data_IF_350452580690
#
_entry.id   IF_350452580690
#
_cell.length_a   1.000
_cell.length_b   1.000
_cell.length_c   1.000
_cell.angle_alpha   90.00
_cell.angle_beta   90.00
_cell.angle_gamma   90.00
#
_symmetry.space_group_name_H-M   'P 1'
#
loop_
_entity.id
_entity.type
_entity.pdbx_description
1 polymer ?
#
# COMPACT_ATOMS: atom_id res chain seq x y z
N UNK A 1 25.30 -31.68 4.13
CA UNK A 1 26.23 -30.68 4.59
C UNK A 1 26.42 -29.69 3.91
N UNK A 2 26.34 -28.83 4.94
CA UNK A 2 26.67 -27.55 5.44
C UNK A 2 25.46 -26.44 5.81
N UNK A 3 24.62 -26.75 6.41
CA UNK A 3 23.36 -25.51 6.60
C UNK A 3 23.86 -24.71 7.30
N UNK A 4 24.71 -23.27 6.94
CA UNK A 4 25.68 -22.54 7.53
C UNK A 4 24.18 -21.72 8.16
N UNK A 5 23.48 -21.84 9.12
CA UNK A 5 22.81 -20.79 10.38
C UNK A 5 23.85 -19.62 10.80
N UNK A 6 23.55 -18.99 9.83
CA UNK A 6 24.18 -17.18 9.97
C UNK A 6 23.46 -17.05 11.62
N UNK A 7 24.03 -17.33 12.33
CA UNK A 7 23.87 -17.12 13.53
C UNK A 7 23.42 -15.14 13.84
N UNK A 8 22.35 -14.93 14.15
CA UNK A 8 22.20 -13.47 14.20
C UNK A 8 22.71 -12.86 15.56
N UNK A 9 23.56 -12.00 15.26
CA UNK A 9 24.62 -11.73 16.40
C UNK A 9 23.70 -10.56 16.86
N UNK A 10 23.36 -10.87 18.15
CA UNK A 10 23.12 -9.84 18.83
C UNK A 10 23.74 -9.05 19.38
N UNK A 11 23.39 -7.23 19.24
CA UNK A 11 24.49 -6.70 19.16
C UNK A 11 25.15 -6.26 20.85
N UNK A 12 26.43 -6.43 20.91
CA UNK A 12 27.11 -6.27 21.58
C UNK A 12 27.07 -4.88 22.20
N UNK A 13 26.50 -4.65 23.26
CA UNK A 13 26.24 -3.11 23.83
C UNK A 13 25.20 -2.33 22.75
N UNK A 14 25.07 -1.04 22.96
CA UNK A 14 23.85 -0.07 22.14
C UNK A 14 25.12 -0.03 20.86
N UNK A 15 25.11 -1.01 20.11
CA UNK A 15 25.99 -0.43 18.75
C UNK A 15 24.91 -0.94 18.03
N UNK A 16 24.36 -0.05 16.77
CA UNK A 16 23.43 -0.63 15.68
C UNK A 16 24.63 -1.64 14.83
N UNK A 17 24.00 -3.14 13.91
CA UNK A 17 24.71 -3.96 13.66
C UNK A 17 25.47 -3.45 12.24
N UNK A 18 24.41 -1.99 11.66
CA UNK A 18 25.07 -1.44 10.44
C UNK A 18 25.43 -0.04 10.76
N UNK A 19 26.23 0.45 10.61
CA UNK A 19 27.05 2.00 11.01
C UNK A 19 27.70 2.44 9.84
N UNK A 20 27.57 3.79 9.85
CA UNK A 20 28.59 4.91 8.84
C UNK A 20 29.84 4.72 9.67
N UNK A 21 30.86 4.41 9.12
CA UNK A 21 32.32 3.52 9.41
C UNK A 21 33.26 4.87 10.36
N UNK A 22 32.87 6.17 9.70
CA UNK A 22 33.51 7.20 10.45
C UNK A 22 32.67 7.85 12.17
N UNK A 23 31.53 7.11 12.25
CA UNK A 23 31.11 7.20 13.39
C UNK A 23 31.07 5.82 14.89
N UNK A 24 31.77 5.91 16.25
CA UNK A 24 32.27 5.19 17.00
C UNK A 24 31.40 5.31 18.19
N UNK A 25 31.60 4.39 18.92
CA UNK A 25 31.48 4.36 20.24
C UNK A 25 29.74 3.92 20.37
N UNK A 26 29.21 4.22 21.25
CA UNK A 26 27.99 3.35 21.88
C UNK A 26 26.80 4.73 21.66
N UNK A 27 25.65 4.29 21.56
CA UNK A 27 24.77 5.30 21.42
C UNK A 27 23.77 5.35 22.40
N UNK A 28 23.66 7.04 22.84
CA UNK A 28 22.90 7.63 23.92
C UNK A 28 21.37 7.17 24.39
N UNK A 29 21.44 6.25 25.54
CA UNK A 29 20.54 5.58 26.02
C UNK A 29 19.31 7.08 26.74
N UNK A 30 18.01 7.16 25.79
CA UNK A 30 16.88 8.26 26.59
C UNK A 30 15.52 7.21 26.30
N UNK A 31 14.69 7.91 27.32
CA UNK A 31 13.24 7.84 27.21
C UNK A 31 12.64 8.61 26.00
N UNK A 32 11.37 8.37 25.72
CA UNK A 32 10.75 9.32 24.68
C UNK A 32 10.27 10.28 25.03
N UNK A 33 10.26 10.21 26.98
CA UNK A 33 9.56 11.58 27.27
C UNK A 33 10.79 12.70 27.44
N UNK A 34 11.63 12.78 26.84
CA UNK A 34 13.24 13.33 26.61
C UNK A 34 13.39 14.11 25.23
N UNK A 35 13.07 13.11 24.71
CA UNK A 35 12.62 13.74 23.29
C UNK A 35 11.60 14.16 22.44
N UNK A 36 10.85 14.37 23.25
CA UNK A 36 8.93 14.84 22.55
C UNK A 36 8.56 14.93 23.82
N UNK A 37 7.17 16.16 23.75
CA UNK A 37 6.28 16.22 23.91
C UNK A 37 4.92 15.44 23.35
N UNK A 38 3.68 14.81 24.51
CA UNK A 38 3.02 14.23 24.16
C UNK A 38 1.55 14.63 24.55
N UNK A 39 0.86 15.13 23.55
CA UNK A 39 -0.73 15.09 24.24
C UNK A 39 -1.47 14.40 23.62
N UNK A 40 -2.61 13.49 24.28
CA UNK A 40 -3.81 12.88 24.16
C UNK A 40 -4.73 13.74 24.07
N UNK A 41 -5.63 13.06 23.18
CA UNK A 41 -6.79 14.38 22.62
C UNK A 41 -7.93 14.30 23.56
N UNK A 42 -8.70 15.17 23.52
CA UNK A 42 -9.54 15.65 24.79
C UNK A 42 -10.55 13.89 25.00
N UNK A 43 -11.20 14.09 26.37
CA UNK A 43 -12.13 13.11 26.15
C UNK A 43 -13.36 13.47 25.48
N UNK A 44 -13.79 11.94 24.48
CA UNK A 44 -15.26 12.11 23.58
C UNK A 44 -16.18 12.62 24.06
N UNK A 45 -16.29 13.53 25.35
CA UNK A 45 -17.49 13.90 25.92
C UNK A 45 -17.36 15.59 25.34
N UNK A 46 -16.02 15.59 25.42
CA UNK A 46 -15.40 17.20 25.01
C UNK A 46 -15.84 17.48 22.98
N UNK A 47 -16.09 16.68 22.42
CA UNK A 47 -16.33 16.46 21.49
C UNK A 47 -17.65 15.99 20.62
N UNK A 48 -18.35 16.81 21.41
CA UNK A 48 -20.15 15.47 20.86
C UNK A 48 -20.76 16.29 19.58
N UNK A 49 -22.03 15.75 19.27
CA UNK A 49 -22.39 15.78 17.58
C UNK A 49 -22.89 17.30 17.97
N UNK A 50 -23.36 17.60 18.97
CA UNK A 50 -24.31 19.14 19.57
C UNK A 50 -22.91 20.39 19.08
N UNK A 51 -21.64 20.24 19.43
CA UNK A 51 -20.74 21.16 19.10
C UNK A 51 -20.26 21.70 18.11
N UNK A 52 -20.55 20.82 16.75
CA UNK A 52 -20.25 20.46 15.68
C UNK A 52 -21.00 22.10 14.78
N UNK A 53 -20.57 22.68 14.22
CA UNK A 53 -21.13 23.64 13.51
C UNK A 53 -20.22 23.88 11.90
N UNK A 54 -20.94 24.07 11.02
CA UNK A 54 -20.70 24.22 9.80
C UNK A 54 -19.55 25.29 9.74
N UNK A 55 -18.88 25.60 9.04
CA UNK A 55 -17.54 26.21 8.61
C UNK A 55 -17.78 27.65 8.63
N UNK A 56 -17.11 28.28 8.87
CA UNK A 56 -17.33 29.86 8.73
C UNK A 56 -16.05 30.56 9.22
N UNK A 57 -16.01 31.76 9.41
CA UNK A 57 -14.86 33.01 9.70
C UNK A 57 -14.68 32.84 11.31
N UNK A 58 -16.06 32.02 11.75
CA UNK A 58 -15.59 32.19 13.47
C UNK A 58 -15.60 31.00 13.79
N UNK A 59 -14.97 29.87 12.92
CA UNK A 59 -14.48 28.43 13.52
C UNK A 59 -13.14 28.10 12.91
N UNK A 60 -12.74 26.93 13.97
CA UNK A 60 -11.73 26.28 14.40
C UNK A 60 -11.75 24.93 13.79
N UNK A 61 -11.03 24.05 12.32
CA UNK A 61 -10.88 23.14 12.09
C UNK A 61 -10.76 21.93 13.12
N UNK A 62 -11.30 21.05 13.02
CA UNK A 62 -11.33 19.88 13.89
C UNK A 62 -10.48 18.25 13.13
N UNK A 63 -8.98 17.99 13.62
CA UNK A 63 -8.42 17.10 13.04
C UNK A 63 -8.90 15.75 13.34
N UNK A 64 -9.07 14.63 12.71
CA UNK A 64 -9.74 13.93 13.04
C UNK A 64 -8.95 12.47 12.60
N UNK A 65 -8.52 11.49 13.34
CA UNK A 65 -8.13 10.10 12.68
C UNK A 65 -7.79 10.11 11.29
N UNK A 66 -8.55 10.61 10.24
CA UNK A 66 -8.51 10.10 8.59
C UNK A 66 -7.30 11.49 8.16
N UNK A 67 -7.67 12.51 8.79
CA UNK A 67 -6.09 13.57 8.55
C UNK A 67 -4.85 12.51 8.75
N UNK A 68 -4.36 11.69 9.58
CA UNK A 68 -3.41 10.92 10.34
C UNK A 68 -3.38 10.04 8.90
N UNK A 69 -4.19 8.91 8.57
CA UNK A 69 -3.91 7.85 8.13
C UNK A 69 -4.07 7.98 6.35
N UNK A 70 -4.61 8.79 5.87
CA UNK A 70 -4.76 9.39 4.07
C UNK A 70 -3.46 10.67 4.29
N UNK A 71 -2.74 10.76 5.53
CA UNK A 71 -1.51 11.90 5.24
C UNK A 71 -2.01 13.39 4.79
N UNK A 72 -3.16 13.81 4.91
CA UNK A 72 -3.78 14.94 4.41
C UNK A 72 -5.00 15.73 5.18
N UNK A 73 -4.19 16.74 5.29
CA UNK A 73 -4.64 17.84 6.42
C UNK A 73 -6.00 18.94 5.45
N UNK A 74 -6.22 18.65 4.39
CA UNK A 74 -7.67 19.53 3.85
C UNK A 74 -8.70 19.06 4.20
N UNK A 75 -8.25 17.26 4.24
CA UNK A 75 -10.06 16.79 4.83
C UNK A 75 -10.15 17.57 5.69
N UNK A 76 -11.89 17.90 6.36
CA UNK A 76 -12.28 18.43 7.05
C UNK A 76 -13.55 17.98 6.96
N UNK A 77 -14.19 17.73 8.57
CA UNK A 77 -15.73 17.38 8.89
C UNK A 77 -16.30 17.61 9.09
N UNK A 78 -15.78 18.60 10.54
CA UNK A 78 -15.82 18.84 11.87
C UNK A 78 -15.09 20.21 12.02
N UNK A 79 -15.89 20.93 12.37
CA UNK A 79 -15.68 22.91 13.27
C UNK A 79 -16.17 22.57 14.20
N UNK A 80 -15.70 23.48 15.02
CA UNK A 80 -16.18 24.13 16.44
C UNK A 80 -15.72 25.38 16.51
N UNK A 81 -16.52 26.42 17.26
CA UNK A 81 -16.73 28.32 17.36
C UNK A 81 -15.41 28.51 18.21
N UNK A 82 -15.12 29.17 17.68
CA UNK A 82 -13.99 30.12 18.42
C UNK A 82 -13.87 30.33 19.59
N UNK A 83 -15.39 30.51 20.15
CA UNK A 83 -15.71 30.51 21.48
C UNK A 83 -15.64 29.91 22.50
N UNK A 84 -16.21 28.40 22.01
CA UNK A 84 -15.78 27.10 22.41
C UNK A 84 -13.96 26.45 22.27
N UNK A 85 -13.41 27.13 21.41
CA UNK A 85 -11.96 26.50 21.35
C UNK A 85 -11.57 27.18 22.76
N UNK A 86 -12.17 29.05 22.56
CA UNK A 86 -11.31 29.62 23.48
C UNK A 86 -11.41 29.08 25.29
N UNK A 87 -12.54 28.62 25.08
CA UNK A 87 -13.10 28.07 26.66
C UNK A 87 -12.89 27.04 26.92
N UNK A 88 -12.63 25.83 26.22
CA UNK A 88 -12.31 24.70 26.53
C UNK A 88 -11.29 24.02 25.84
N UNK A 89 -10.96 24.65 24.26
CA UNK A 89 -9.91 23.37 23.55
C UNK A 89 -8.41 24.36 23.24
N UNK A 90 -7.83 24.76 23.63
CA UNK A 90 -6.66 25.95 23.17
C UNK A 90 -5.83 24.57 24.02
N UNK A 91 -5.98 23.94 24.73
CA UNK A 91 -4.79 22.75 25.20
C UNK A 91 -4.57 21.72 23.72
N UNK A 92 -5.81 21.68 23.40
CA UNK A 92 -5.90 20.46 22.25
C UNK A 92 -5.40 21.01 20.89
N UNK A 93 -4.44 22.22 20.65
CA UNK A 93 -4.28 22.97 19.92
C UNK A 93 -3.48 22.03 18.80
N UNK A 94 -3.64 21.96 17.21
CA UNK A 94 -2.21 21.18 16.27
C UNK A 94 -1.95 22.70 15.50
N UNK A 95 -0.75 22.52 15.10
CA UNK A 95 -0.20 23.66 14.09
C UNK A 95 0.73 23.29 13.21
N UNK A 96 1.49 24.22 12.09
CA UNK A 96 1.94 22.94 11.12
C UNK A 96 3.50 22.94 11.89
N UNK A 97 4.28 22.26 11.71
CA UNK A 97 4.94 21.31 12.22
C UNK A 97 4.74 20.47 13.10
N UNK A 98 3.85 20.04 13.68
CA UNK A 98 3.36 18.88 14.51
C UNK A 98 3.26 17.79 14.25
N UNK A 99 3.25 16.90 14.92
CA UNK A 99 3.07 15.50 14.65
C UNK A 99 1.63 15.05 14.99
N UNK A 100 0.66 14.53 14.08
CA UNK A 100 -0.54 14.21 15.10
C UNK A 100 -0.70 12.31 14.11
N UNK A 101 -0.98 11.55 15.37
CA UNK A 101 -0.66 10.53 15.49
C UNK A 101 -2.15 9.78 16.08
N UNK A 102 -2.48 8.68 15.12
CA UNK A 102 -3.89 7.86 15.32
C UNK A 102 -3.39 6.92 16.22
N UNK A 103 -4.68 7.00 17.07
CA UNK A 103 -4.64 6.38 18.53
C UNK A 103 -5.66 5.17 18.67
N UNK A 104 -6.29 5.04 17.92
CA UNK A 104 -7.73 3.85 17.64
C UNK A 104 -8.19 3.51 16.04
N UNK A 105 -8.01 1.73 16.35
CA UNK A 105 -8.48 1.23 15.28
C UNK A 105 -7.48 0.81 14.37
N UNK A 106 -7.21 1.67 13.37
CA UNK A 106 -5.96 2.05 12.77
C UNK A 106 -4.88 2.94 13.59
N UNK A 107 -3.81 2.27 14.15
CA UNK A 107 -3.07 2.92 15.20
C UNK A 107 -1.74 3.49 14.75
N UNK A 108 -1.19 3.80 14.97
CA UNK A 108 -0.04 3.98 14.92
C UNK A 108 0.80 5.18 13.36
N UNK A 109 -0.32 5.29 13.07
CA UNK A 109 0.14 6.92 11.79
C UNK A 109 0.14 7.99 11.85
N UNK A 110 1.55 8.37 11.94
CA UNK A 110 2.35 9.52 11.95
C UNK A 110 2.26 10.25 10.92
N UNK A 111 1.55 11.47 10.92
CA UNK A 111 1.34 12.52 9.83
C UNK A 111 2.21 14.29 10.65
N UNK A 112 3.19 14.34 9.75
CA UNK A 112 4.02 15.64 10.19
C UNK A 112 2.80 17.01 9.29
N UNK A 113 2.61 17.74 9.99
CA UNK A 113 1.39 18.89 9.73
C UNK A 113 2.16 19.92 8.71
N UNK A 114 1.81 19.84 7.34
CA UNK A 114 2.66 20.67 6.53
C UNK A 114 2.94 22.30 7.09
N UNK A 115 3.54 23.23 6.14
CA UNK A 115 3.28 24.62 6.44
C UNK A 115 2.40 25.07 6.18
N UNK A 116 1.39 24.55 5.11
CA UNK A 116 0.54 25.74 4.49
C UNK A 116 -1.17 24.87 5.43
N UNK A 117 -0.66 23.94 6.52
CA UNK A 117 -1.93 23.32 7.79
C UNK A 117 -2.32 24.44 8.23
N UNK A 118 -3.93 24.58 8.01
CA UNK A 118 -4.57 25.29 8.84
C UNK A 118 -4.68 24.83 10.28
N UNK A 119 -4.68 26.11 11.34
CA UNK A 119 -4.39 25.43 12.85
C UNK A 119 -5.61 25.17 13.12
N UNK A 120 -5.57 24.37 14.01
CA UNK A 120 -6.86 23.64 14.35
C UNK A 120 -6.26 22.80 15.90
N UNK A 121 -7.85 22.04 16.15
CA UNK A 121 -7.63 21.06 16.97
C UNK A 121 -8.15 19.45 16.84
N UNK A 122 -7.37 18.93 17.86
CA UNK A 122 -7.58 17.50 17.81
C UNK A 122 -8.66 16.89 17.83
N UNK A 123 -9.27 15.71 17.82
CA UNK A 123 -10.47 14.59 18.67
C UNK A 123 -9.36 13.58 19.43
N UNK A 124 -10.55 13.16 20.46
CA UNK A 124 -9.83 11.75 20.89
C UNK A 124 -8.98 10.59 20.49
N UNK A 125 -9.23 10.39 18.93
CA UNK A 125 -8.22 9.42 18.34
C UNK A 125 -7.24 9.68 18.02
N UNK A 126 -6.71 10.77 18.33
CA UNK A 126 -5.65 11.47 18.20
C UNK A 126 -4.48 12.21 19.14
N UNK A 127 -3.13 12.10 18.64
CA UNK A 127 -2.20 12.59 19.55
C UNK A 127 -1.47 13.06 19.01
N UNK A 128 -1.08 14.81 19.88
CA UNK A 128 0.00 15.78 19.41
C UNK A 128 1.20 15.33 19.58
N UNK A 129 2.29 15.02 18.92
CA UNK A 129 3.35 14.65 19.42
C UNK A 129 4.23 16.38 18.75
N UNK A 130 4.96 16.78 19.62
CA UNK A 130 5.95 17.86 19.52
C UNK A 130 7.64 17.40 19.70
N UNK A 131 8.28 17.53 18.63
CA UNK A 131 9.64 16.79 18.90
C UNK A 131 10.81 17.79 19.49
N UNK A 132 11.61 17.25 20.09
CA UNK A 132 12.43 18.26 20.85
C UNK A 132 13.27 18.07 19.40
N UNK A 133 13.67 19.20 18.71
CA UNK A 133 14.65 19.23 17.45
C UNK A 133 16.04 19.35 18.38
N UNK A 134 16.38 19.53 19.64
CA UNK A 134 17.71 19.94 20.17
C UNK A 134 18.02 18.36 20.27
N UNK A 135 16.98 17.64 21.25
CA UNK A 135 17.56 16.16 21.31
C UNK A 135 18.14 15.11 19.96
N UNK A 136 16.53 15.26 19.12
CA UNK A 136 16.23 14.23 18.40
C UNK A 136 15.99 14.90 16.75
N UNK A 137 16.66 14.43 15.81
CA UNK A 137 15.93 14.43 14.41
C UNK A 137 14.76 14.44 14.03
N UNK A 138 13.94 15.05 13.53
CA UNK A 138 12.39 14.60 13.48
C UNK A 138 12.18 13.08 12.72
N UNK A 139 13.02 12.89 11.76
CA UNK A 139 13.02 11.65 10.88
C UNK A 139 13.26 10.71 11.52
N UNK A 140 14.33 10.56 12.42
CA UNK A 140 14.54 9.54 13.05
C UNK A 140 13.63 9.54 14.37
N UNK A 141 13.34 10.25 15.04
CA UNK A 141 11.96 10.42 15.33
C UNK A 141 10.97 9.14 15.03
N UNK A 142 10.71 10.06 14.22
CA UNK A 142 9.17 9.09 13.43
C UNK A 142 9.73 8.18 13.07
N UNK A 143 11.08 7.12 12.96
CA UNK A 143 11.57 6.07 12.76
C UNK A 143 10.99 5.73 13.64
N UNK A 144 11.82 5.71 15.02
CA UNK A 144 11.76 4.91 16.43
C UNK A 144 10.92 4.24 16.75
N UNK A 145 9.84 5.70 16.85
CA UNK A 145 8.39 5.97 17.47
C UNK A 145 7.58 5.45 16.68
N UNK A 146 7.91 5.07 15.37
CA UNK A 146 6.63 3.53 14.65
C UNK A 146 7.44 2.18 15.03
N UNK A 147 8.58 2.01 14.66
CA UNK A 147 8.86 0.94 15.73
C UNK A 147 8.44 0.48 17.14
N UNK A 148 8.52 1.45 18.07
CA UNK A 148 8.15 1.07 19.30
C UNK A 148 6.55 0.72 19.43
N UNK A 149 5.92 2.12 18.70
CA UNK A 149 4.27 1.37 18.36
C UNK A 149 4.01 0.15 17.75
N UNK A 150 4.58 -0.30 16.89
CA UNK A 150 4.62 -1.67 15.78
C UNK A 150 4.86 -2.85 16.65
N UNK A 151 5.63 -2.90 17.74
CA UNK A 151 6.14 -3.94 18.83
C UNK A 151 5.42 -3.91 19.91
N UNK A 152 4.70 -2.65 20.22
CA UNK A 152 3.69 -2.19 21.53
C UNK A 152 1.95 -3.69 20.86
N UNK A 153 2.07 -2.84 19.46
CA UNK A 153 0.52 -2.98 18.78
C UNK A 153 0.63 -4.88 19.16
N UNK A 154 1.84 -5.80 18.43
CA UNK A 154 2.12 -7.23 18.75
C UNK A 154 1.73 -7.46 19.59
N UNK A 155 2.36 -6.89 21.06
CA UNK A 155 1.96 -7.39 22.47
C UNK A 155 0.89 -7.03 22.99
N UNK A 156 -0.30 -6.14 22.73
CA UNK A 156 -1.55 -5.94 22.97
C UNK A 156 -2.35 -5.71 21.92
N UNK A 157 -2.02 -6.99 21.12
CA UNK A 157 -3.42 -6.93 20.48
C UNK A 157 -3.33 -8.97 20.46
N UNK A 158 -3.41 -8.97 21.71
CA UNK A 158 -3.84 -10.79 22.18
C UNK A 158 -5.23 -10.67 23.24
N UNK A 159 -6.22 -10.35 22.51
CA UNK A 159 -7.43 -10.70 23.01
C UNK A 159 -8.56 -9.69 22.92
N UNK A 160 -8.17 -8.12 22.17
CA UNK A 160 -9.10 -7.25 22.44
C UNK A 160 -9.40 -6.69 20.52
N UNK A 161 -10.57 -6.70 20.21
CA UNK A 161 -11.40 -6.37 19.41
C UNK A 161 -10.58 -5.12 18.53
N UNK A 162 -10.53 -4.21 19.75
CA UNK A 162 -9.84 -2.95 19.29
C UNK A 162 -8.54 -2.73 19.78
N UNK A 163 -7.65 -2.39 19.04
CA UNK A 163 -6.28 -2.00 19.15
C UNK A 163 -6.47 -0.80 19.76
N UNK A 164 -5.80 -0.35 20.55
CA UNK A 164 -5.41 0.87 20.81
C UNK A 164 -3.97 0.97 21.39
N UNK A 165 -3.49 2.62 21.38
CA UNK A 165 -1.98 3.07 21.46
C UNK A 165 -1.56 2.18 23.17
N UNK A 166 -0.56 2.20 23.32
CA UNK A 166 -0.17 1.54 24.89
C UNK A 166 -0.87 2.54 25.49
N UNK A 167 -0.45 2.40 26.93
CA UNK A 167 -0.64 3.54 28.05
C UNK A 167 0.07 4.36 28.05
N UNK A 168 -0.02 5.85 28.16
CA UNK A 168 0.77 6.77 28.16
C UNK A 168 1.97 6.86 28.88
N UNK A 169 2.09 6.11 29.79
CA UNK A 169 3.21 6.55 30.92
C UNK A 169 3.93 5.25 30.36
N UNK A 170 3.54 3.96 29.57
CA UNK A 170 4.60 3.34 29.48
C UNK A 170 5.28 3.49 28.28
N UNK A 171 4.31 4.16 26.99
CA UNK A 171 5.23 4.94 25.72
C UNK A 171 5.79 6.05 26.68
N UNK A 172 5.98 7.04 27.31
CA UNK A 172 6.95 7.59 27.35
C UNK A 172 8.16 7.28 28.47
N UNK A 173 7.78 6.30 29.09
CA UNK A 173 9.16 5.69 30.00
C UNK A 173 9.71 4.51 29.04
N UNK A 174 9.23 4.11 28.26
CA UNK A 174 10.07 3.20 26.96
C UNK A 174 11.61 3.92 26.41
N UNK A 175 12.42 3.13 26.58
CA UNK A 175 13.88 3.28 26.51
C UNK A 175 13.85 3.07 25.04
N UNK A 176 14.75 4.54 24.57
CA UNK A 176 15.13 4.30 22.98
C UNK A 176 16.65 4.86 23.01
N UNK A 177 17.54 4.52 22.21
CA UNK A 177 18.98 4.26 21.52
C UNK A 177 18.91 5.41 20.79
N UNK A 178 19.89 6.75 21.05
CA UNK A 178 20.00 8.04 19.69
C UNK A 178 21.24 7.91 19.49
N UNK A 179 21.70 7.69 17.91
CA UNK A 179 23.15 8.49 17.99
C UNK A 179 23.48 9.76 18.32
N UNK A 180 24.81 10.60 18.08
CA UNK A 180 25.11 11.91 18.05
C UNK A 180 24.58 12.69 16.97
N UNK A 181 24.22 13.69 17.28
CA UNK A 181 23.17 14.64 16.28
C UNK A 181 24.20 14.41 14.58
N UNK A 182 25.00 14.48 14.38
CA UNK A 182 25.68 14.54 13.15
C UNK A 182 25.38 13.01 12.43
N UNK A 183 25.61 11.99 12.77
CA UNK A 183 24.93 10.41 12.77
C UNK A 183 23.52 10.53 12.24
N UNK A 184 23.02 11.03 13.48
CA UNK A 184 21.36 11.41 13.23
C UNK A 184 20.74 12.21 12.05
N UNK A 185 21.61 13.16 11.30
CA UNK A 185 21.65 13.86 9.95
C UNK A 185 22.25 13.14 9.05
N UNK A 186 22.80 12.22 9.06
CA UNK A 186 23.47 11.58 7.75
C UNK A 186 22.54 10.02 7.69
N UNK A 187 22.08 9.42 8.64
CA UNK A 187 20.75 8.22 8.60
C UNK A 187 19.77 9.15 8.02
N UNK A 188 19.21 10.11 9.07
CA UNK A 188 17.89 10.63 8.15
C UNK A 188 18.19 11.12 6.46
N UNK A 189 19.21 12.07 6.08
CA UNK A 189 19.60 11.81 4.71
C UNK A 189 19.59 11.08 3.69
N UNK A 190 19.94 10.00 4.28
CA UNK A 190 20.49 8.55 3.75
C UNK A 190 18.66 7.49 3.77
N UNK A 191 17.49 7.65 4.47
CA UNK A 191 16.38 7.58 4.84
C UNK A 191 15.79 7.98 3.21
N UNK A 192 15.55 9.91 3.91
CA UNK A 192 14.73 10.44 2.94
C UNK A 192 15.17 10.24 1.38
N UNK A 193 16.64 9.64 0.92
CA UNK A 193 16.88 9.67 -0.42
C UNK A 193 16.21 8.64 -0.84
N UNK A 194 16.17 7.71 0.14
CA UNK A 194 15.05 6.45 -0.23
C UNK A 194 13.85 6.30 -0.57
N UNK A 195 13.46 7.10 1.11
CA UNK A 195 11.58 7.69 0.14
C UNK A 195 11.81 8.44 -1.20
N UNK A 196 12.61 9.33 -1.28
CA UNK A 196 12.19 10.23 -2.25
C UNK A 196 12.10 9.18 -3.94
N UNK A 197 13.78 8.12 -3.82
CA UNK A 197 13.45 7.58 -4.86
C UNK A 197 12.05 6.38 -4.50
N UNK A 198 11.51 5.78 -3.51
CA UNK A 198 9.89 5.23 -3.85
C UNK A 198 8.79 5.96 -3.99
N UNK A 199 9.03 7.51 -3.83
CA UNK A 199 7.96 7.94 -4.16
C UNK A 199 7.93 8.56 -5.53
N UNK A 200 9.16 8.74 -6.09
CA UNK A 200 9.42 8.75 -7.70
C UNK A 200 8.95 7.10 -8.26
N UNK A 201 9.26 6.03 -8.01
CA UNK A 201 9.20 5.28 -8.77
C UNK A 201 7.39 5.21 -8.42
N UNK A 202 6.83 5.36 -7.52
CA UNK A 202 4.90 5.31 -7.69
C UNK A 202 4.51 6.73 -8.43
N UNK A 203 5.26 7.60 -8.67
CA UNK A 203 4.99 8.58 -10.02
C UNK A 203 5.25 7.82 -11.16
N UNK A 204 6.07 7.10 -11.66
CA UNK A 204 5.90 6.68 -12.76
C UNK A 204 5.45 5.61 -12.87
N UNK A 205 4.93 4.41 -12.22
CA UNK A 205 3.62 3.91 -12.01
C UNK A 205 2.31 4.46 -12.48
N UNK A 206 2.04 5.22 -11.52
CA UNK A 206 1.14 6.11 -11.99
C UNK A 206 0.76 6.17 -13.42
N UNK A 207 1.63 6.81 -13.88
CA UNK A 207 1.63 7.60 -15.05
C UNK A 207 1.99 6.93 -15.87
N UNK A 208 2.55 5.63 -16.20
CA UNK A 208 2.67 4.38 -17.06
C UNK A 208 1.01 3.61 -17.00
N UNK A 209 0.58 3.56 -15.40
CA UNK A 209 -0.84 3.16 -15.70
C UNK A 209 -1.53 4.15 -16.62
N UNK A 210 -1.68 5.07 -16.49
CA UNK A 210 -2.46 6.22 -17.05
C UNK A 210 -2.11 6.81 -18.68
N UNK A 211 -1.12 6.23 -19.13
CA UNK A 211 -0.61 5.86 -20.77
C UNK A 211 -1.27 4.84 -21.11
N UNK A 212 -1.00 3.75 -20.78
CA UNK A 212 -1.36 2.57 -20.92
C UNK A 212 -2.88 3.06 -21.36
N UNK A 213 -3.60 3.04 -20.06
CA UNK A 213 -5.30 3.25 -20.46
C UNK A 213 -5.99 4.16 -21.41
N UNK A 214 -4.67 5.53 -21.35
CA UNK A 214 -5.11 5.99 -23.14
C UNK A 214 -4.79 5.51 -24.13
N UNK A 215 -3.63 5.22 -24.35
CA UNK A 215 -3.36 4.28 -25.51
C UNK A 215 -4.30 2.98 -26.22
N UNK A 216 -4.79 2.31 -24.44
CA UNK A 216 -5.46 1.51 -25.11
C UNK A 216 -7.09 1.87 -25.91
N UNK A 217 -7.43 3.25 -25.06
CA UNK A 217 -8.45 3.45 -25.18
C UNK A 217 -8.93 4.38 -26.59
N UNK A 218 -7.32 5.06 -27.17
CA UNK A 218 -7.08 5.54 -28.70
C UNK A 218 -7.56 4.38 -29.51
N UNK A 219 -6.28 3.46 -29.27
CA UNK A 219 -6.30 2.11 -30.24
C UNK A 219 -7.16 1.18 -30.69
N UNK A 220 -8.36 1.02 -29.53
CA UNK A 220 -9.59 0.46 -30.14
C UNK A 220 -10.59 1.24 -30.38
N UNK A 221 -10.40 2.40 -29.39
CA UNK A 221 -11.53 3.50 -30.44
C UNK A 221 -11.32 4.19 -32.24
N UNK A 222 -10.18 4.05 -32.49
CA UNK A 222 -9.91 4.13 -33.76
C UNK A 222 -10.22 2.63 -34.25
N UNK A 223 -9.90 1.58 -34.18
CA UNK A 223 -9.87 0.18 -34.83
C UNK A 223 -11.56 -0.06 -34.41
N UNK A 224 -12.65 0.72 -33.54
CA UNK A 224 -13.99 0.14 -33.69
C UNK A 224 -14.54 1.15 -34.84
N UNK A 225 -13.96 2.38 -35.04
CA UNK A 225 -14.61 3.41 -36.55
C UNK A 225 -13.81 2.73 -38.21
N UNK A 226 -13.00 1.92 -37.61
CA UNK A 226 -11.80 2.10 -39.09
C UNK A 226 -12.36 0.40 -39.68
N UNK A 227 -12.24 -0.72 -38.51
CA UNK A 227 -12.89 -2.01 -38.47
C UNK A 227 -14.44 -2.39 -38.01
N UNK A 228 -14.76 -2.11 -37.36
CA UNK A 228 -16.15 -2.14 -36.58
C UNK A 228 -16.50 -3.69 -35.70
N UNK A 229 -17.06 -4.05 -35.31
CA UNK A 229 -17.56 -4.87 -34.71
C UNK A 229 -17.61 -6.27 -35.51
N UNK A 230 -17.12 -7.26 -35.60
CA UNK A 230 -16.50 -8.00 -36.90
C UNK A 230 -16.69 -9.95 -36.38
N UNK A 231 -16.97 -9.99 -35.19
CA UNK A 231 -16.67 -11.12 -34.25
C UNK A 231 -16.96 -10.90 -33.32
N UNK A 232 -17.57 -12.07 -32.58
CA UNK A 232 -17.48 -12.54 -31.41
C UNK A 232 -16.12 -12.71 -30.91
N UNK A 233 -15.98 -12.59 -29.19
CA UNK A 233 -15.17 -13.08 -28.11
C UNK A 233 -14.71 -14.55 -28.15
N UNK A 234 -16.49 -15.29 -28.51
CA UNK A 234 -16.30 -16.87 -28.37
C UNK A 234 -15.10 -17.32 -30.10
N UNK A 235 -15.15 -16.37 -30.79
CA UNK A 235 -14.45 -16.70 -32.11
C UNK A 235 -13.07 -16.83 -31.41
N UNK A 236 -12.35 -16.01 -30.77
CA UNK A 236 -11.08 -16.08 -30.83
C UNK A 236 -10.54 -16.58 -29.20
N UNK A 237 -11.44 -16.83 -28.35
CA UNK A 237 -11.13 -17.02 -27.05
C UNK A 237 -11.83 -18.52 -27.05
N UNK A 238 -10.86 -19.50 -26.12
CA UNK A 238 -11.75 -21.02 -25.67
C UNK A 238 -11.36 -20.43 -24.30
N UNK A 239 -12.18 -21.60 -23.00
CA UNK A 239 -12.44 -21.06 -21.68
C UNK A 239 -11.83 -22.75 -21.31
N UNK A 240 -11.59 -23.03 -19.92
CA UNK A 240 -11.29 -24.22 -19.86
C UNK A 240 -11.73 -23.74 -17.70
N UNK A 241 -12.38 -24.85 -17.45
CA UNK A 241 -12.57 -24.56 -16.52
C UNK A 241 -11.25 -25.07 -15.34
N UNK A 242 -11.72 -24.16 -14.19
CA UNK A 242 -10.78 -24.34 -13.18
C UNK A 242 -10.15 -25.35 -12.34
N UNK A 243 -11.40 -26.51 -12.01
CA UNK A 243 -11.31 -27.30 -10.90
C UNK A 243 -10.12 -28.33 -11.39
N UNK A 244 -9.40 -28.61 -11.73
CA UNK A 244 -7.89 -29.36 -11.98
C UNK A 244 -6.59 -28.58 -11.15
N UNK A 245 -7.07 -26.96 -11.26
CA UNK A 245 -6.11 -25.89 -10.63
C UNK A 245 -6.22 -25.50 -9.48
N UNK A 246 -7.43 -25.76 -9.12
CA UNK A 246 -7.92 -25.22 -7.83
C UNK A 246 -6.66 -25.81 -6.40
N UNK A 247 -6.31 -24.93 -5.67
CA UNK A 247 -5.79 -25.09 -4.56
C UNK A 247 -6.40 -25.88 -3.20
N UNK A 248 -6.23 -27.13 -3.20
CA UNK A 248 -6.51 -28.13 -1.52
C UNK A 248 -6.23 -27.35 -0.60
N UNK A 249 -5.15 -26.97 -0.11
CA UNK A 249 -4.60 -26.11 1.25
C UNK A 249 -4.72 -25.09 0.94
N UNK A 250 -5.64 -24.25 1.90
CA UNK A 250 -5.44 -22.56 2.02
C UNK A 250 -4.50 -22.13 2.73
N UNK A 251 -3.56 -22.74 3.57
CA UNK A 251 -2.26 -22.42 4.70
C UNK A 251 -1.09 -22.08 3.49
N UNK A 252 -1.23 -20.66 3.11
CA UNK A 252 -0.13 -20.30 2.08
C UNK A 252 1.10 -20.51 2.32
N UNK A 253 1.89 -20.41 2.25
CA UNK A 253 3.73 -20.26 2.01
C UNK A 253 4.13 -19.38 1.24
N UNK A 254 5.36 -18.65 1.43
CA UNK A 254 6.12 -17.66 1.04
C UNK A 254 7.15 -17.87 -0.11
N UNK A 255 6.67 -19.20 -0.30
CA UNK A 255 8.12 -19.82 -1.62
C UNK A 255 7.11 -20.85 -2.69
N UNK A 256 7.35 -21.00 -3.58
CA UNK A 256 6.50 -22.22 -4.14
C UNK A 256 5.35 -21.94 -5.37
N UNK A 257 4.96 -22.83 -5.93
CA UNK A 257 3.84 -22.65 -7.35
C UNK A 257 2.80 -21.07 -6.83
N UNK A 258 2.57 -20.33 -7.45
CA UNK A 258 2.23 -19.06 -7.10
C UNK A 258 0.44 -19.71 -7.12
N UNK A 259 -0.55 -19.15 -5.80
CA UNK A 259 -1.90 -19.31 -6.03
C UNK A 259 -2.61 -17.73 -6.44
N UNK A 260 -3.23 -17.82 -7.44
CA UNK A 260 -3.88 -16.97 -8.00
C UNK A 260 -5.27 -16.36 -7.55
N UNK A 261 -5.68 -15.57 -7.72
CA UNK A 261 -7.38 -15.02 -8.30
C UNK A 261 -7.40 -13.57 -9.03
N UNK A 262 -8.07 -13.11 -10.17
CA UNK A 262 -8.07 -12.29 -10.85
C UNK A 262 -8.07 -10.95 -10.13
N UNK A 263 -8.48 -10.75 -8.66
CA UNK A 263 -8.64 -9.65 -7.65
C UNK A 263 -8.24 -9.10 -7.46
N UNK A 264 -8.05 -7.82 -6.67
CA UNK A 264 -6.62 -7.10 -6.46
C UNK A 264 -5.15 -7.56 -5.76
N UNK A 265 -5.68 -8.56 -4.98
CA UNK A 265 -4.51 -9.12 -4.62
C UNK A 265 -4.12 -10.51 -5.40
N UNK A 266 -3.63 -10.34 -6.87
CA UNK A 266 -3.24 -11.21 -7.90
C UNK A 266 -2.66 -12.75 -7.45
N UNK A 267 -1.45 -12.29 -6.34
CA UNK A 267 -1.17 -13.57 -6.01
C UNK A 267 -1.37 -13.58 -4.22
N UNK A 268 -2.13 -14.20 -3.91
CA UNK A 268 -2.77 -14.48 -2.55
C UNK A 268 -1.52 -15.16 -1.68
N UNK A 269 -0.76 -16.10 -2.51
CA UNK A 269 0.44 -16.47 -1.28
C UNK A 269 1.08 -18.08 -1.86
N UNK A 270 1.60 -18.87 -1.43
CA UNK A 270 2.40 -19.76 -2.77
C UNK A 270 1.83 -21.00 -1.95
N UNK A 271 2.04 -21.76 -2.62
CA UNK A 271 1.45 -23.78 -2.21
C UNK A 271 3.04 -24.11 -2.40
N UNK A 272 3.24 -25.69 -1.75
CA UNK A 272 3.91 -26.48 -2.07
C UNK A 272 3.63 -27.94 -2.75
N UNK A 273 2.17 -27.54 -2.98
CA UNK A 273 1.41 -28.62 -3.99
C UNK A 273 2.26 -29.00 -5.19
N UNK A 274 1.91 -30.06 -5.86
CA UNK A 274 3.23 -30.27 -6.95
C UNK A 274 2.31 -30.89 -8.15
N UNK A 275 0.81 -31.02 -8.05
CA UNK A 275 -0.04 -31.76 -8.53
C UNK A 275 -0.91 -30.55 -8.85
N UNK A 276 -1.55 -30.65 -10.02
CA UNK A 276 -2.99 -29.36 -10.50
C UNK A 276 -2.30 -28.52 -10.53
N UNK A 277 -0.95 -27.91 -11.36
CA UNK A 277 -0.14 -26.76 -11.70
C UNK A 277 -1.00 -26.60 -12.88
N UNK A 278 -1.28 -25.44 -13.16
CA UNK A 278 -1.65 -24.88 -14.88
C UNK A 278 -0.22 -24.68 -15.20
N UNK A 279 -0.07 -25.13 -16.25
CA UNK A 279 1.36 -24.70 -17.12
C UNK A 279 1.41 -25.43 -18.54
N UNK A 280 0.38 -24.44 -18.90
CA UNK A 280 0.03 -24.69 -20.35
C UNK A 280 0.38 -23.90 -21.20
N UNK A 281 1.12 -22.96 -20.75
CA UNK A 281 1.30 -21.44 -21.33
C UNK A 281 0.58 -19.81 -21.23
N UNK A 282 0.74 -19.33 -21.97
CA UNK A 282 0.47 -17.72 -21.51
C UNK A 282 -1.15 -18.18 -21.77
N UNK A 283 -2.28 -17.36 -20.65
CA UNK A 283 -3.55 -16.82 -20.04
C UNK A 283 -3.59 -16.06 -19.64
N UNK A 284 -5.50 -15.76 -20.14
CA UNK A 284 -5.81 -14.82 -18.95
C UNK A 284 -6.55 -15.83 -18.09
N UNK A 285 -6.69 -15.17 -16.70
CA UNK A 285 -7.26 -15.74 -16.20
C UNK A 285 -8.79 -14.57 -15.54
N UNK A 286 -9.66 -14.87 -15.66
CA UNK A 286 -10.94 -14.27 -15.61
C UNK A 286 -11.70 -14.21 -14.30
N UNK A 287 -12.12 -13.67 -13.55
CA UNK A 287 -13.49 -13.34 -12.48
C UNK A 287 -14.59 -13.45 -13.30
N UNK A 288 -15.53 -14.55 -12.88
CA UNK A 288 -17.05 -15.03 -13.20
C UNK A 288 -17.93 -14.02 -12.51
N UNK A 289 -17.32 -13.38 -11.70
CA UNK A 289 -18.17 -12.27 -11.24
C UNK A 289 -18.11 -10.92 -10.79
N UNK A 290 -16.71 -10.81 -10.81
CA UNK A 290 -16.39 -9.33 -10.26
C UNK A 290 -15.93 -8.82 -11.96
N UNK A 291 -15.63 -9.44 -12.98
CA UNK A 291 -15.75 -9.31 -14.45
C UNK A 291 -13.74 -8.86 -14.62
N UNK A 292 -13.17 -8.92 -13.19
CA UNK A 292 -11.72 -8.54 -13.52
C UNK A 292 -10.54 -9.64 -14.39
N UNK A 293 -9.85 -9.24 -14.96
CA UNK A 293 -9.34 -9.96 -15.80
C UNK A 293 -7.34 -10.07 -15.02
N UNK A 294 -6.68 -10.77 -14.99
CA UNK A 294 -5.49 -10.82 -15.38
C UNK A 294 -4.65 -11.80 -16.57
N UNK A 295 -3.61 -11.31 -16.88
CA UNK A 295 -2.91 -11.94 -18.07
C UNK A 295 -1.57 -12.75 -17.37
N UNK A 296 -1.75 -14.15 -17.28
CA UNK A 296 -0.60 -14.71 -16.64
C UNK A 296 0.31 -15.24 -18.06
N UNK A 297 1.41 -15.20 -17.67
CA UNK A 297 2.86 -16.19 -18.33
C UNK A 297 3.89 -17.38 -17.69
N UNK A 298 3.16 -17.43 -16.37
CA UNK A 298 3.89 -18.59 -15.43
C UNK A 298 2.67 -19.74 -15.20
N UNK A 299 3.36 -20.69 -14.64
CA UNK A 299 2.90 -21.84 -13.73
C UNK A 299 1.77 -21.22 -12.91
N UNK A 300 0.82 -21.55 -12.22
CA UNK A 300 0.47 -21.00 -10.92
C UNK A 300 -1.01 -22.42 -10.78
N UNK A 301 -1.36 -22.27 -9.68
CA UNK A 301 -2.59 -22.61 -8.73
C UNK A 301 -3.65 -21.62 -8.97
N UNK A 302 -5.09 -22.00 -8.97
CA UNK A 302 -6.05 -20.87 -8.61
C UNK A 302 -6.56 -21.23 -6.99
N UNK A 303 -7.53 -20.22 -6.57
CA UNK A 303 -8.38 -20.22 -5.04
C UNK A 303 -9.22 -21.02 -5.67
N UNK A 304 -9.96 -20.48 -6.69
CA UNK A 304 -11.63 -20.95 -6.40
C UNK A 304 -11.92 -20.95 -8.09
N UNK A 305 -13.41 -22.12 -8.01
CA UNK A 305 -14.07 -21.58 -9.39
C UNK A 305 -14.69 -20.79 -9.50
N UNK A 306 -14.61 -19.20 -8.87
CA UNK A 306 -14.98 -18.57 -10.05
C UNK A 306 -13.97 -17.87 -10.83
N UNK A 307 -12.41 -18.29 -11.41
CA UNK A 307 -11.78 -18.25 -12.19
C UNK A 307 -12.09 -18.82 -13.28
N UNK A 308 -12.28 -18.12 -14.77
CA UNK A 308 -12.36 -19.23 -16.03
C UNK A 308 -10.89 -18.52 -16.59
N UNK A 309 -10.45 -19.97 -17.31
CA UNK A 309 -9.12 -19.54 -17.63
C UNK A 309 -8.87 -19.88 -19.29
N UNK A 310 -8.63 -18.67 -20.29
CA UNK A 310 -9.19 -18.05 -21.13
C UNK A 310 -8.07 -18.48 -21.83
N UNK A 311 -7.73 -19.16 -23.35
CA UNK A 311 -6.78 -18.88 -24.06
C UNK A 311 -7.06 -18.84 -25.74
N UNK A 312 -6.27 -18.46 -26.21
CA UNK A 312 -6.60 -18.21 -27.61
C UNK A 312 -5.66 -18.57 -28.77
N UNK A 313 -5.54 -19.09 -30.09
CA UNK A 313 -4.76 -19.50 -31.16
C UNK A 313 -3.39 -19.21 -30.45
N UNK A 314 -3.14 -18.17 -31.10
CA UNK A 314 -1.44 -18.11 -30.25
C UNK A 314 -1.63 -16.92 -29.39
N UNK A 315 -0.35 -16.73 -28.95
CA UNK A 315 -0.05 -15.84 -28.25
C UNK A 315 -0.34 -14.00 -28.52
N UNK A 316 -0.15 -13.77 -29.55
CA UNK A 316 -0.48 -12.38 -29.95
C UNK A 316 -2.25 -12.15 -29.70
N UNK A 317 -2.79 -12.59 -30.49
CA UNK A 317 -4.28 -12.96 -30.53
C UNK A 317 -4.65 -12.88 -29.12
N UNK A 318 -3.96 -13.62 -27.99
CA UNK A 318 -4.46 -13.68 -26.75
C UNK A 318 -4.28 -12.23 -26.24
N UNK A 319 -3.14 -11.56 -26.23
CA UNK A 319 -2.56 -10.68 -25.79
C UNK A 319 -3.65 -9.23 -26.22
N UNK A 320 -3.61 -9.27 -27.63
CA UNK A 320 -4.55 -8.32 -28.20
C UNK A 320 -6.08 -8.47 -27.60
N UNK A 321 -6.62 -9.43 -27.51
CA UNK A 321 -7.33 -9.84 -26.56
C UNK A 321 -7.83 -9.34 -25.42
N UNK A 322 -6.88 -9.54 -24.14
CA UNK A 322 -6.77 -9.88 -22.49
C UNK A 322 -6.64 -7.61 -23.29
N UNK A 323 -6.46 -6.56 -23.96
CA UNK A 323 -6.35 -5.66 -23.63
C UNK A 323 -7.87 -4.99 -24.16
N UNK A 324 -8.06 -5.66 -25.59
CA UNK A 324 -9.73 -5.54 -25.85
C UNK A 324 -10.71 -5.73 -24.26
N UNK A 325 -10.07 -6.48 -23.50
CA UNK A 325 -11.54 -6.88 -22.45
C UNK A 325 -11.26 -5.64 -21.62
N UNK A 326 -9.96 -5.14 -21.17
CA UNK A 326 -9.63 -4.13 -20.58
C UNK A 326 -10.09 -2.91 -21.25
N UNK A 327 -10.31 -3.04 -22.43
CA UNK A 327 -10.70 -1.66 -23.33
C UNK A 327 -12.41 -1.38 -22.83
N UNK A 328 -12.83 -2.58 -22.92
CA UNK A 328 -14.90 -2.62 -22.30
C UNK A 328 -14.86 -2.36 -21.00
N UNK A 329 -13.94 -2.35 -19.80
CA UNK A 329 -14.04 -1.62 -18.57
C UNK A 329 -15.34 -2.58 -17.76
N UNK A 330 -15.60 -3.55 -18.40
CA UNK A 330 -16.41 -4.33 -17.65
C UNK A 330 -16.79 -4.32 -15.95
N UNK A 331 -18.01 -3.92 -15.61
CA UNK A 331 -18.22 -3.78 -14.03
C UNK A 331 -19.81 -4.59 -14.29
N UNK A 332 -20.11 -5.16 -13.15
CA UNK A 332 -21.35 -5.88 -12.74
C UNK A 332 -21.83 -5.44 -11.02
N UNK A 333 -22.76 -5.01 -11.06
CA UNK A 333 -23.59 -5.09 -9.64
C UNK A 333 -24.33 -6.75 -9.27
N UNK A 334 -24.25 -7.57 -10.22
CA UNK A 334 -25.10 -8.80 -9.73
C UNK A 334 -24.02 -9.64 -9.61
N UNK A 335 -24.81 -10.86 -8.66
CA UNK A 335 -23.90 -11.88 -8.12
C UNK A 335 -24.30 -13.14 -8.63
N UNK A 336 -24.57 -13.16 -10.24
CA UNK A 336 -23.85 -14.36 -11.16
C UNK A 336 -22.78 -14.17 -11.58
N UNK A 337 -22.60 -15.66 -12.49
CA UNK A 337 -21.84 -16.03 -13.56
C UNK A 337 -21.64 -15.43 -14.70
N UNK A 338 -21.14 -14.19 -15.14
CA UNK A 338 -21.27 -13.68 -16.39
C UNK A 338 -20.55 -14.42 -17.97
N UNK A 339 -19.66 -15.30 -17.84
CA UNK A 339 -18.39 -15.30 -18.54
C UNK A 339 -19.22 -16.01 -19.89
N UNK A 340 -19.45 -17.21 -19.60
CA UNK A 340 -20.82 -18.29 -20.47
C UNK A 340 -21.83 -17.55 -21.27
N UNK A 341 -22.74 -16.74 -20.31
CA UNK A 341 -23.97 -16.11 -20.35
C UNK A 341 -23.83 -14.65 -21.53
N UNK A 342 -23.00 -13.75 -21.17
CA UNK A 342 -22.70 -12.53 -21.35
C UNK A 342 -21.42 -12.69 -22.42
N UNK A 343 -20.19 -12.22 -22.04
CA UNK A 343 -19.29 -11.69 -22.25
C UNK A 343 -18.32 -12.67 -23.13
N UNK A 344 -18.51 -13.94 -23.46
CA UNK A 344 -18.45 -14.68 -24.82
C UNK A 344 -18.60 -14.30 -26.02
N UNK A 345 -20.21 -13.95 -25.44
CA UNK A 345 -21.05 -13.51 -26.71
C UNK A 345 -20.57 -11.93 -27.06
N UNK A 346 -20.10 -10.76 -26.43
CA UNK A 346 -19.81 -9.73 -26.54
C UNK A 346 -19.20 -9.34 -28.19
N UNK A 347 -19.75 -8.31 -28.83
CA UNK A 347 -18.95 -8.12 -30.06
C UNK A 347 -17.55 -7.70 -29.86
N UNK A 348 -16.49 -8.35 -31.21
CA UNK A 348 -15.54 -8.28 -30.84
C UNK A 348 -14.77 -7.74 -32.00
N UNK A 349 -13.79 -6.53 -31.96
CA UNK A 349 -12.73 -6.27 -33.07
C UNK A 349 -11.54 -7.07 -33.42
N UNK A 350 -12.09 -7.71 -34.81
CA UNK A 350 -10.80 -8.46 -34.96
C UNK A 350 -9.90 -7.77 -36.32
N UNK A 351 -9.32 -7.17 -36.61
CA UNK A 351 -8.28 -6.53 -37.32
C UNK A 351 -7.50 -7.43 -37.79
N UNK A 352 -6.88 -7.23 -39.26
CA UNK A 352 -5.54 -7.77 -39.93
C UNK A 352 -4.62 -8.57 -38.81
N UNK A 353 -4.08 -10.07 -38.73
CA UNK A 353 -3.07 -10.70 -37.71
C UNK A 353 -2.00 -9.79 -37.73
N UNK A 354 -1.19 -8.90 -38.80
CA UNK A 354 -0.51 -7.92 -39.06
C UNK A 354 -0.86 -6.61 -37.45
N UNK A 355 -2.02 -6.11 -37.66
CA UNK A 355 -2.67 -5.31 -36.62
C UNK A 355 -2.37 -5.42 -35.34
N UNK A 356 -3.13 -7.09 -35.04
CA UNK A 356 -3.21 -7.71 -33.91
C UNK A 356 -1.51 -7.87 -33.28
N UNK A 357 -1.16 -8.47 -33.98
CA UNK A 357 0.52 -8.33 -33.89
C UNK A 357 1.04 -7.54 -33.64
N UNK A 358 1.29 -6.08 -34.06
CA UNK A 358 1.89 -5.12 -33.88
C UNK A 358 1.20 -4.79 -32.47
N UNK A 359 0.17 -4.55 -32.36
CA UNK A 359 -0.84 -3.92 -30.60
C UNK A 359 -0.16 -4.56 -29.70
N UNK A 360 -0.22 -6.32 -30.08
CA UNK A 360 0.25 -6.90 -28.56
C UNK A 360 1.11 -6.81 -28.40
N UNK A 361 2.24 -6.97 -29.50
CA UNK A 361 3.56 -6.43 -29.09
C UNK A 361 3.77 -5.15 -28.20
N UNK A 362 3.23 -4.43 -28.71
CA UNK A 362 3.29 -2.37 -28.01
C UNK A 362 2.54 -2.69 -27.09
N UNK A 363 1.60 -3.74 -26.43
CA UNK A 363 1.35 -3.67 -25.06
C UNK A 363 2.20 -5.07 -24.44
N UNK A 364 2.80 -5.25 -24.75
CA UNK A 364 3.33 -6.37 -23.89
C UNK A 364 4.49 -5.65 -23.49
N UNK A 365 5.30 -4.97 -24.79
CA UNK A 365 6.48 -3.85 -23.97
C UNK A 365 6.38 -3.46 -23.03
N UNK A 366 5.03 -2.45 -23.00
CA UNK A 366 4.33 -1.82 -22.07
C UNK A 366 4.64 -2.25 -20.53
N UNK A 367 3.58 -3.83 -20.86
CA UNK A 367 4.05 -4.33 -19.64
C UNK A 367 4.78 -5.05 -19.04
N UNK A 368 5.85 -5.42 -19.46
CA UNK A 368 7.49 -5.22 -19.22
C UNK A 368 8.03 -4.39 -18.49
N UNK A 369 7.78 -2.71 -19.09
CA UNK A 369 8.34 -1.77 -18.44
C UNK A 369 7.74 -1.61 -17.45
N UNK A 370 5.97 -1.58 -16.58
CA UNK A 370 5.79 -1.52 -15.51
C UNK A 370 6.23 -2.53 -14.65
N UNK A 371 6.63 -3.82 -15.08
CA UNK A 371 6.81 -4.74 -14.26
C UNK A 371 8.46 -4.22 -13.91
N UNK A 372 9.47 -3.53 -14.70
CA UNK A 372 10.75 -3.28 -14.37
C UNK A 372 10.11 -2.20 -13.53
N UNK A 373 9.59 -1.53 -13.07
CA UNK A 373 9.55 0.04 -12.22
C UNK A 373 9.24 -0.80 -11.35
N UNK A 374 7.90 -1.80 -10.67
CA UNK A 374 7.09 -2.22 -9.71
C UNK A 374 8.23 -2.73 -8.88
N UNK A 375 9.20 -4.08 -9.78
CA UNK A 375 10.14 -4.04 -8.89
C UNK A 375 11.33 -3.39 -8.59
N UNK A 376 11.82 -2.00 -9.52
CA UNK A 376 12.37 -1.47 -8.69
C UNK A 376 12.26 -0.85 -7.24
N UNK A 377 10.57 -0.37 -7.37
CA UNK A 377 9.98 0.26 -6.26
C UNK A 377 9.99 -0.87 -5.33
N UNK A 378 9.63 -2.17 -5.08
CA UNK A 378 9.82 -3.23 -4.22
C UNK A 378 11.37 -3.28 -3.98
N UNK A 379 12.41 -2.96 -4.29
CA UNK A 379 13.98 -3.18 -3.94
C UNK A 379 14.17 -2.17 -3.04
N UNK A 380 13.57 -1.00 -3.42
CA UNK A 380 13.75 0.31 -2.73
C UNK A 380 13.32 0.02 -1.38
N UNK A 381 12.08 -0.61 -1.21
CA UNK A 381 11.40 -0.89 0.05
C UNK A 381 11.83 -1.95 0.63
N UNK A 382 12.37 -2.82 0.41
CA UNK A 382 12.96 -4.05 1.13
C UNK A 382 13.95 -3.63 1.15
N UNK A 383 15.03 -2.55 0.75
CA UNK A 383 16.56 -2.22 0.84
C UNK A 383 16.14 -1.43 2.19
N UNK A 384 14.97 -0.70 2.04
CA UNK A 384 14.57 0.58 3.53
C UNK A 384 14.37 0.21 4.50
N UNK A 385 13.52 -1.76 4.40
CA UNK A 385 13.41 -2.65 5.49
C UNK A 385 14.65 -3.18 6.38
N UNK A 386 15.62 -3.50 5.40
CA UNK A 386 16.88 -3.82 5.93
C UNK A 386 17.49 -2.95 6.36
N UNK A 387 17.69 -1.66 6.19
CA UNK A 387 18.38 -0.85 6.74
C UNK A 387 18.01 -0.32 8.04
N UNK A 388 16.40 -0.65 8.00
CA UNK A 388 16.06 0.27 9.57
C UNK A 388 15.93 -0.93 10.55
N UNK A 389 15.88 -2.26 10.02
CA UNK A 389 16.36 -3.10 10.80
C UNK A 389 18.28 -3.22 11.41
N UNK A 390 18.95 -3.01 10.86
CA UNK A 390 20.12 -2.94 11.02
C UNK A 390 20.65 -1.80 11.37
N UNK A 391 20.14 -0.51 10.91
CA UNK A 391 20.52 0.85 11.74
C UNK A 391 20.05 1.06 12.97
N UNK A 392 19.12 0.13 13.82
CA UNK A 392 18.73 1.25 14.60
C UNK A 392 18.64 -0.47 15.48
N UNK A 393 18.57 0.15 16.70
CA UNK A 393 18.58 -0.99 17.97
C UNK A 393 16.90 -1.26 18.63
#
# INVERSE_FOLDING_TARGET
MDSAEREVHSPKGNVPNLRFPEFQGEWEKCTFDKIAQYKKGPFGSALKKDIFVPQSEDTIKVYEQQNAIKKDWTLSRYYITKGYFNSHMKQFVVKAGDLIVSCAGTIGEIYELPQDAEEGVFNQALMRVQVNDEAVNKEIFITVFSSMIDKFSKIYSNGSAIKNIPPFADLKKTQVFLPCKEEQKKIAKLLALLDERIATQNKIIDKLQSLIKGIRNDVYGKLRKSVGFNAMISDVLSYEQPQPYIVENTEYTTEGIPVLTANKAFVLGYTSETNGIYDKGDCIIFDDFTLDCKYVEFPYKIKSSAIKILTAKNKELLRYTFEFLKYLDLSTEEHKRHYIAEIQNQEFILPTMHIVSTIAHAFSALSLRMESVVKQRNMFETQKQYLLRQMFI
#
